data_IF_923630249536
#
_entry.id   IF_923630249536
#
_cell.length_a   1.000
_cell.length_b   1.000
_cell.length_c   1.000
_cell.angle_alpha   90.00
_cell.angle_beta   90.00
_cell.angle_gamma   90.00
#
_symmetry.space_group_name_H-M   'P 1'
#
loop_
_entity.id
_entity.type
_entity.pdbx_description
1 polymer ?
#
# COMPACT_ATOMS: atom_id res chain seq x y z
N UNK A 1 -36.66 10.64 -15.38
CA UNK A 1 -35.96 10.86 -13.87
C UNK A 1 -35.08 11.99 -14.31
N UNK A 2 -34.98 12.73 -13.68
CA UNK A 2 -34.43 14.32 -14.15
C UNK A 2 -32.81 14.17 -14.83
N UNK A 3 -32.85 15.05 -15.81
CA UNK A 3 -31.09 15.39 -16.36
C UNK A 3 -31.07 16.51 -15.96
N UNK A 4 -31.14 16.98 -14.39
CA UNK A 4 -31.05 18.07 -14.33
C UNK A 4 -29.02 18.34 -14.33
N UNK A 5 -28.62 18.75 -14.31
CA UNK A 5 -27.16 19.29 -14.59
C UNK A 5 -26.91 20.91 -13.97
N UNK A 6 -26.33 20.38 -13.16
CA UNK A 6 -26.17 21.72 -11.95
C UNK A 6 -24.69 22.43 -12.03
N UNK A 7 -23.98 23.53 -12.04
CA UNK A 7 -22.55 23.90 -12.04
C UNK A 7 -21.54 23.54 -10.81
N UNK A 8 -20.80 23.12 -11.07
CA UNK A 8 -20.05 22.37 -9.92
C UNK A 8 -18.12 23.62 -9.99
N UNK A 9 -17.81 24.64 -9.21
CA UNK A 9 -17.02 24.99 -9.22
C UNK A 9 -15.98 23.96 -8.48
N UNK A 10 -14.76 23.61 -8.81
CA UNK A 10 -13.52 23.46 -8.77
C UNK A 10 -12.30 24.04 -8.72
N UNK A 11 -11.36 24.17 -7.67
CA UNK A 11 -9.99 24.74 -7.81
C UNK A 11 -9.14 23.59 -8.40
N UNK A 12 -8.69 23.75 -9.65
CA UNK A 12 -7.36 23.18 -10.34
C UNK A 12 -5.89 23.81 -10.07
N UNK A 13 -5.14 23.00 -9.26
CA UNK A 13 -3.55 23.28 -8.85
C UNK A 13 -2.89 22.38 -9.84
N UNK A 14 -1.72 23.02 -10.41
CA UNK A 14 -0.56 22.60 -11.04
C UNK A 14 0.62 23.43 -10.15
N UNK A 15 1.28 21.50 -10.18
CA UNK A 15 2.26 21.33 -9.17
C UNK A 15 3.42 20.95 -9.79
N UNK A 16 5.11 22.01 -10.30
CA UNK A 16 6.17 21.14 -10.53
C UNK A 16 6.50 20.23 -10.14
N UNK A 17 6.64 18.86 -10.55
CA UNK A 17 8.05 18.00 -9.89
C UNK A 17 9.29 18.25 -10.24
N UNK A 18 9.44 17.76 -11.57
CA UNK A 18 10.69 18.22 -12.41
C UNK A 18 10.72 19.15 -12.96
N UNK A 19 11.99 19.57 -13.78
CA UNK A 19 12.17 20.65 -14.67
C UNK A 19 11.14 20.63 -15.80
N UNK A 20 10.84 19.50 -16.44
CA UNK A 20 9.54 19.65 -17.21
C UNK A 20 8.48 18.55 -17.16
N UNK A 21 8.32 17.89 -15.80
CA UNK A 21 6.86 17.81 -15.80
C UNK A 21 6.30 18.34 -14.53
N UNK A 22 5.08 18.51 -14.64
CA UNK A 22 3.54 19.17 -13.71
C UNK A 22 2.60 17.89 -13.70
N UNK A 23 2.71 17.74 -12.22
CA UNK A 23 1.31 17.12 -11.90
C UNK A 23 0.44 18.00 -11.41
N UNK A 24 -1.12 17.96 -11.86
CA UNK A 24 -2.19 18.46 -12.17
C UNK A 24 -3.51 18.32 -11.25
N UNK A 25 -3.50 18.91 -10.05
CA UNK A 25 -5.28 18.44 -9.11
C UNK A 25 -6.15 18.91 -9.04
N UNK A 26 -7.17 18.49 -9.02
CA UNK A 26 -8.34 18.93 -8.72
C UNK A 26 -8.85 18.82 -7.56
N UNK A 27 -9.26 19.83 -6.89
CA UNK A 27 -10.07 19.54 -6.00
C UNK A 27 -10.59 20.40 -5.08
N UNK A 28 -11.89 20.52 -4.14
CA UNK A 28 -12.89 21.55 -3.63
C UNK A 28 -12.19 21.90 -2.10
N UNK A 29 -10.96 22.05 -1.80
CA UNK A 29 -9.88 22.74 -1.10
C UNK A 29 -9.59 24.07 -0.88
N UNK A 30 -10.12 24.71 0.28
CA UNK A 30 -10.35 26.46 0.26
C UNK A 30 -8.77 26.82 -0.01
N UNK A 31 -8.49 27.67 -1.16
CA UNK A 31 -6.90 28.43 -1.25
C UNK A 31 -6.64 28.90 -0.23
N UNK A 32 -7.21 29.34 0.61
CA UNK A 32 -6.23 30.19 1.73
C UNK A 32 -5.75 29.10 2.85
N UNK A 33 -6.60 28.34 2.55
CA UNK A 33 -6.29 26.84 3.78
C UNK A 33 -5.34 25.96 3.51
N UNK A 34 -5.46 25.67 2.27
CA UNK A 34 -4.48 24.79 1.58
C UNK A 34 -4.03 25.14 0.29
N UNK A 35 -2.07 25.35 0.72
CA UNK A 35 -2.01 25.81 -0.59
C UNK A 35 -1.39 25.08 -1.15
N UNK A 36 -0.68 24.61 -2.88
CA UNK A 36 -0.14 24.28 -3.07
C UNK A 36 0.95 23.09 -2.59
N UNK A 37 1.65 23.50 -1.47
CA UNK A 37 2.65 22.83 -1.16
C UNK A 37 2.07 21.80 0.40
N UNK A 38 1.10 22.49 0.35
CA UNK A 38 0.07 21.10 1.48
C UNK A 38 -0.74 20.50 0.56
N UNK A 39 -1.24 20.61 -0.54
CA UNK A 39 -1.85 19.48 -1.49
C UNK A 39 -0.77 18.85 -2.23
N UNK A 40 0.43 18.90 -2.31
CA UNK A 40 1.37 17.77 -2.64
C UNK A 40 1.67 17.24 -1.70
N UNK A 41 1.86 17.34 -0.57
CA UNK A 41 1.89 16.45 1.03
C UNK A 41 0.79 15.49 1.02
N UNK A 42 -0.60 16.04 0.55
CA UNK A 42 -1.67 15.51 1.42
C UNK A 42 -1.52 14.30 -0.46
N UNK A 43 -1.40 14.62 -1.21
CA UNK A 43 -1.39 13.62 -2.32
C UNK A 43 -0.86 12.84 -2.37
N UNK A 44 0.59 13.08 -1.74
CA UNK A 44 1.99 12.34 -1.42
C UNK A 44 1.65 11.35 -0.20
N UNK A 45 0.25 11.25 0.33
CA UNK A 45 -0.21 10.63 1.45
C UNK A 45 -1.01 9.32 0.92
N UNK A 46 -1.45 9.43 -0.64
CA UNK A 46 -1.80 8.76 -1.33
C UNK A 46 -1.32 7.54 -1.32
N UNK A 47 -0.05 7.42 -1.68
CA UNK A 47 1.00 6.84 -2.04
C UNK A 47 0.96 5.48 -0.88
N UNK A 48 0.95 5.43 0.22
CA UNK A 48 0.98 4.71 1.12
C UNK A 48 -0.17 3.70 1.07
N UNK A 49 -1.77 4.52 0.44
CA UNK A 49 -2.35 3.18 0.10
C UNK A 49 -1.95 2.53 -0.78
N UNK A 50 -1.84 3.28 -2.10
CA UNK A 50 -1.18 2.11 -3.27
C UNK A 50 0.13 1.30 -2.63
N UNK A 51 0.18 1.39 -1.80
CA UNK A 51 1.56 0.55 -1.35
C UNK A 51 1.12 -0.47 -0.52
N UNK A 52 0.02 -0.28 0.80
CA UNK A 52 -0.59 -1.35 1.19
C UNK A 52 -1.26 -2.29 0.14
N UNK A 53 -2.67 -1.71 -0.74
CA UNK A 53 -2.81 -2.48 -1.94
C UNK A 53 -1.66 -3.27 -2.71
N UNK A 54 -0.69 -3.18 -2.97
CA UNK A 54 0.61 -4.37 -3.54
C UNK A 54 0.58 -4.89 -2.56
N UNK A 55 0.64 -4.70 -1.03
CA UNK A 55 1.22 -5.88 -0.14
C UNK A 55 0.05 -6.81 -0.05
N UNK A 56 -0.93 -6.01 -0.22
CA UNK A 56 -2.59 -7.08 0.12
C UNK A 56 -2.41 -8.08 -1.09
N UNK A 57 -2.06 -7.69 -2.81
CA UNK A 57 -2.07 -8.80 -3.64
C UNK A 57 -1.26 -9.57 -3.87
N UNK A 58 0.22 -8.85 -3.35
CA UNK A 58 1.55 -9.62 -3.66
C UNK A 58 1.70 -10.63 -2.46
N UNK A 59 2.20 -9.56 -1.33
CA UNK A 59 2.97 -10.20 -0.32
C UNK A 59 1.44 -11.21 0.43
N UNK A 60 0.65 -10.86 0.72
CA UNK A 60 -0.46 -11.55 1.28
C UNK A 60 -1.67 -12.52 0.00
N UNK A 61 -1.04 -12.48 -1.21
CA UNK A 61 -1.84 -13.40 -2.09
C UNK A 61 -3.55 -13.06 -2.38
N UNK A 62 -3.50 -11.62 -1.96
CA UNK A 62 -5.16 -11.37 -2.42
C UNK A 62 -5.42 -11.57 -3.79
N UNK A 63 -4.42 -12.12 -4.94
CA UNK A 63 -4.21 -11.94 -6.34
C UNK A 63 -4.72 -13.46 -6.35
N UNK A 64 -5.14 -14.48 -5.74
CA UNK A 64 -5.08 -15.61 -5.62
C UNK A 64 -5.90 -16.30 -4.64
N UNK A 65 -7.25 -16.50 -5.27
CA UNK A 65 -8.19 -17.04 -4.15
C UNK A 65 -8.53 -18.58 -4.14
N UNK A 66 -9.05 -18.76 -2.88
CA UNK A 66 -9.27 -20.77 -3.11
C UNK A 66 -10.48 -21.10 -3.58
N UNK A 67 -11.80 -20.69 -2.93
CA UNK A 67 -13.36 -20.16 -3.26
C UNK A 67 -13.57 -20.26 -4.89
N UNK A 68 -14.24 -21.03 -5.37
CA UNK A 68 -15.12 -20.41 -6.72
C UNK A 68 -16.34 -19.93 -6.23
N UNK A 69 -17.13 -19.93 -4.99
CA UNK A 69 -18.22 -19.38 -4.21
C UNK A 69 -18.04 -17.90 -3.48
N UNK A 70 -19.01 -17.08 -3.94
CA UNK A 70 -18.79 -15.90 -3.98
C UNK A 70 -18.43 -14.91 -2.13
N UNK A 71 -19.48 -16.15 -1.60
CA UNK A 71 -19.25 -15.68 0.36
C UNK A 71 -18.09 -15.90 0.49
N UNK A 72 -17.46 -16.75 -0.11
CA UNK A 72 -16.16 -17.42 0.85
C UNK A 72 -14.77 -16.81 -0.31
N UNK A 73 -15.29 -16.00 -1.34
CA UNK A 73 -14.20 -15.51 -1.82
C UNK A 73 -14.28 -13.92 -0.94
N UNK A 74 -15.43 -13.34 -0.58
CA UNK A 74 -15.37 -12.34 0.29
C UNK A 74 -15.08 -12.86 1.54
N UNK A 75 -14.82 -13.86 2.09
CA UNK A 75 -14.18 -14.18 3.03
C UNK A 75 -12.79 -14.15 3.38
N UNK A 76 -12.41 -15.27 2.31
CA UNK A 76 -11.05 -14.75 2.01
C UNK A 76 -10.55 -13.54 2.14
N UNK A 77 -10.91 -12.60 1.20
CA UNK A 77 -10.89 -11.10 1.39
C UNK A 77 -10.57 -10.59 2.90
N UNK A 78 -11.92 -10.24 3.59
CA UNK A 78 -11.81 -10.15 4.55
C UNK A 78 -10.50 -10.53 5.73
N UNK A 79 -10.29 -12.27 5.13
CA UNK A 79 -8.91 -12.63 6.28
C UNK A 79 -8.00 -11.94 6.09
N UNK A 80 -7.66 -11.73 4.62
CA UNK A 80 -6.14 -10.93 4.19
C UNK A 80 -6.44 -9.53 4.40
N UNK A 81 -7.86 -8.84 4.45
CA UNK A 81 -7.60 -7.42 5.73
C UNK A 81 -7.11 -7.80 7.06
N UNK A 82 -7.27 -9.03 7.38
CA UNK A 82 -7.18 -8.52 9.09
C UNK A 82 -6.18 -9.22 9.46
N UNK A 83 -5.46 -10.11 8.68
CA UNK A 83 -3.53 -10.43 8.51
C UNK A 83 -3.16 -9.18 8.44
N UNK A 84 -3.18 -8.75 7.47
CA UNK A 84 -2.94 -7.23 7.17
C UNK A 84 -2.65 -6.31 8.42
N UNK A 85 -3.76 -6.04 8.70
CA UNK A 85 -4.05 -4.95 10.07
C UNK A 85 -3.53 -5.09 11.28
N UNK A 86 -3.11 -6.77 11.46
CA UNK A 86 -3.12 -7.07 12.54
C UNK A 86 -0.99 -6.67 12.26
N UNK A 87 -0.50 -7.89 11.02
CA UNK A 87 0.70 -7.25 10.93
C UNK A 87 1.24 -6.10 10.97
N UNK A 88 0.51 -4.75 10.33
CA UNK A 88 0.62 -3.55 10.65
C UNK A 88 0.79 -3.35 11.97
N UNK A 89 -0.45 -3.44 12.92
CA UNK A 89 -0.41 -3.09 14.37
C UNK A 89 0.68 -3.66 14.57
N UNK A 90 1.39 -4.89 14.56
CA UNK A 90 2.57 -5.20 15.51
C UNK A 90 3.86 -4.01 14.78
N UNK A 91 3.98 -4.63 13.74
CA UNK A 91 5.35 -3.61 13.13
C UNK A 91 5.08 -2.25 13.63
N UNK A 92 4.12 -1.76 14.04
CA UNK A 92 4.06 -0.21 14.33
C UNK A 92 5.31 -0.38 16.01
N UNK A 93 4.46 -1.45 16.98
CA UNK A 93 4.93 -1.44 18.18
C UNK A 93 6.54 -2.23 18.13
N UNK A 94 7.01 -2.62 17.32
CA UNK A 94 8.30 -3.21 17.29
C UNK A 94 9.83 -2.14 17.29
N UNK A 95 9.90 -2.08 18.57
CA UNK A 95 10.89 -0.69 18.39
C UNK A 95 12.37 -1.05 17.35
N UNK A 96 12.75 -0.25 16.35
CA UNK A 96 14.14 -0.63 16.02
C UNK A 96 15.46 0.08 16.72
N UNK A 97 16.20 -1.07 16.91
CA UNK A 97 17.51 -0.40 17.87
C UNK A 97 18.49 0.82 16.98
N UNK A 98 18.76 1.79 18.07
CA UNK A 98 19.07 3.16 17.43
C UNK A 98 20.51 3.38 17.20
N UNK A 99 21.29 1.75 17.13
CA UNK A 99 22.98 1.60 17.06
C UNK A 99 23.28 1.45 15.26
N UNK A 100 22.66 1.38 14.30
CA UNK A 100 22.72 1.16 12.55
C UNK A 100 22.86 2.38 12.06
N UNK A 101 24.09 1.87 11.24
CA UNK A 101 25.17 3.06 10.34
C UNK A 101 23.78 3.62 9.44
N UNK A 102 22.74 3.24 9.16
CA UNK A 102 21.70 3.95 8.27
C UNK A 102 20.47 3.88 9.11
N UNK A 103 19.31 4.79 8.60
CA UNK A 103 18.28 4.39 8.65
C UNK A 103 17.27 3.70 7.78
N UNK A 104 16.78 2.36 8.39
CA UNK A 104 16.11 0.99 8.16
C UNK A 104 14.50 1.41 8.36
N UNK A 105 14.16 0.23 7.57
CA UNK A 105 12.84 0.00 7.65
C UNK A 105 12.53 -1.70 7.86
N UNK A 106 11.36 -1.97 8.46
CA UNK A 106 11.08 -3.36 8.68
C UNK A 106 10.52 -4.21 6.92
N UNK A 107 11.33 -5.33 6.82
CA UNK A 107 10.51 -6.08 5.93
C UNK A 107 9.09 -6.74 5.94
N UNK A 108 8.12 -5.51 5.41
CA UNK A 108 6.90 -6.10 5.30
C UNK A 108 6.69 -7.51 4.91
N UNK A 109 6.93 -7.98 4.21
CA UNK A 109 6.79 -9.14 3.33
C UNK A 109 7.07 -10.48 4.97
N UNK A 110 8.50 -10.33 5.43
CA UNK A 110 9.18 -11.30 6.28
C UNK A 110 7.92 -11.08 7.82
N UNK A 111 7.58 -10.15 7.76
CA UNK A 111 6.84 -9.85 9.10
C UNK A 111 5.28 -10.60 8.36
N UNK A 112 4.82 -10.38 7.32
CA UNK A 112 3.28 -10.82 7.29
C UNK A 112 3.61 -12.67 7.36
N UNK A 113 4.73 -13.14 7.20
CA UNK A 113 5.39 -14.27 7.13
C UNK A 113 4.93 -14.85 8.93
N UNK A 114 5.88 -13.84 9.78
CA UNK A 114 6.21 -14.43 10.69
C UNK A 114 4.61 -14.42 11.71
N UNK A 115 3.57 -12.69 11.31
CA UNK A 115 2.50 -13.01 11.92
C UNK A 115 1.72 -14.33 11.90
N UNK A 116 1.84 -14.58 10.37
CA UNK A 116 0.76 -15.58 9.49
C UNK A 116 1.62 -17.31 10.30
N UNK A 117 2.68 -17.52 10.81
CA UNK A 117 3.46 -18.43 11.59
C UNK A 117 2.67 -18.15 12.84
N UNK A 118 2.86 -17.13 13.36
CA UNK A 118 2.18 -16.80 15.04
C UNK A 118 0.73 -16.90 15.24
N UNK A 119 -0.04 -17.34 14.00
CA UNK A 119 -1.80 -17.75 14.32
C UNK A 119 -1.84 -19.33 14.31
N UNK A 120 -0.44 -20.15 13.47
CA UNK A 120 -0.18 -21.59 13.93
C UNK A 120 0.15 -21.73 14.76
N UNK A 121 1.38 -21.38 15.76
CA UNK A 121 2.00 -21.19 17.37
C UNK A 121 2.29 -20.11 17.48
N UNK A 122 1.13 -19.99 18.93
CA UNK A 122 1.45 -18.95 19.64
C UNK A 122 2.57 -18.55 20.26
N UNK A 123 3.73 -19.80 20.27
CA UNK A 123 4.86 -19.37 21.07
C UNK A 123 6.31 -18.57 20.70
N UNK A 124 5.71 -17.99 19.19
CA UNK A 124 6.76 -17.56 18.45
C UNK A 124 6.74 -16.00 19.32
N UNK A 125 7.89 -15.91 19.24
CA UNK A 125 7.71 -14.18 19.59
C UNK A 125 7.78 -13.21 18.41
N UNK A 126 7.02 -12.80 18.23
CA UNK A 126 6.65 -12.08 17.12
C UNK A 126 7.70 -11.21 16.95
N UNK A 127 7.97 -10.12 17.75
CA UNK A 127 7.96 -8.60 17.95
C UNK A 127 9.74 -8.83 17.39
N UNK A 128 10.53 -9.80 18.56
CA UNK A 128 11.73 -9.97 18.46
C UNK A 128 12.33 -10.03 16.84
N UNK A 129 11.27 -11.29 15.92
CA UNK A 129 11.43 -11.93 14.80
C UNK A 129 11.24 -10.90 14.13
N UNK A 130 10.46 -9.96 13.50
CA UNK A 130 10.34 -8.72 13.43
C UNK A 130 11.70 -8.06 13.08
N UNK A 131 11.63 -7.79 14.51
CA UNK A 131 13.31 -6.58 14.49
C UNK A 131 14.62 -6.90 13.75
N UNK A 132 14.49 -8.31 13.44
CA UNK A 132 15.46 -8.78 12.87
C UNK A 132 16.11 -9.06 11.52
N UNK A 133 14.54 -8.91 10.77
CA UNK A 133 14.29 -8.84 9.47
C UNK A 133 13.97 -6.99 8.94
N UNK A 134 15.73 -6.45 8.87
CA UNK A 134 15.10 -5.22 8.24
C UNK A 134 15.89 -5.00 7.19
N UNK A 135 15.34 -4.03 6.08
CA UNK A 135 16.11 -3.02 4.95
C UNK A 135 16.67 -1.49 4.97
N UNK A 136 17.84 -1.48 4.51
CA UNK A 136 18.42 -0.48 4.42
C UNK A 136 17.05 0.63 3.43
N UNK A 137 17.05 1.78 4.08
CA UNK A 137 16.37 2.82 3.24
C UNK A 137 17.12 3.74 2.39
N UNK A 138 17.08 3.32 1.06
CA UNK A 138 17.83 4.14 -0.04
C UNK A 138 17.25 5.63 -0.44
N UNK A 139 17.61 6.55 0.04
CA UNK A 139 17.21 7.71 -0.06
C UNK A 139 17.47 7.81 -1.91
N UNK A 140 16.43 8.98 -2.81
CA UNK A 140 16.28 9.07 -3.97
C UNK A 140 16.76 7.49 -5.06
N UNK A 141 16.19 6.69 -4.54
CA UNK A 141 16.23 5.31 -5.75
C UNK A 141 15.12 5.64 -6.53
N UNK A 142 15.16 6.34 -7.44
CA UNK A 142 13.84 5.68 -8.84
C UNK A 142 14.24 4.80 -9.26
N UNK A 143 13.43 4.03 -9.83
CA UNK A 143 13.16 2.86 -10.39
C UNK A 143 12.57 3.19 -11.88
N UNK A 144 12.93 2.99 -13.37
CA UNK A 144 12.39 3.41 -14.60
C UNK A 144 11.38 2.10 -14.80
N UNK A 145 10.12 2.77 -14.45
CA UNK A 145 9.21 1.65 -14.87
C UNK A 145 9.37 1.06 -16.02
N UNK A 146 9.44 -0.21 -16.05
CA UNK A 146 9.60 -1.19 -17.57
C UNK A 146 8.13 -0.85 -17.60
N UNK A 147 6.98 -0.39 -18.80
CA UNK A 147 5.75 -0.91 -18.81
C UNK A 147 6.04 -1.77 -20.18
N UNK A 148 5.98 -2.82 -19.69
CA UNK A 148 5.56 -4.18 -19.83
C UNK A 148 4.58 -4.47 -20.76
N UNK A 149 4.22 -4.67 -21.87
CA UNK A 149 2.34 -4.76 -22.42
C UNK A 149 2.11 -6.09 -21.61
N UNK A 150 1.21 -6.19 -20.56
CA UNK A 150 0.88 -6.91 -19.99
C UNK A 150 -0.13 -7.66 -21.28
N UNK A 151 -0.19 -8.98 -21.73
CA UNK A 151 -0.46 -10.04 -22.47
C UNK A 151 -2.33 -10.32 -21.55
N UNK A 152 -3.20 -10.44 -22.09
CA UNK A 152 -4.42 -10.59 -21.08
C UNK A 152 -3.90 -12.09 -20.88
N UNK A 153 -3.96 -12.15 -19.22
CA UNK A 153 -4.44 -13.75 -18.72
C UNK A 153 -5.33 -14.62 -19.32
N UNK A 154 -5.57 -15.42 -19.81
CA UNK A 154 -6.61 -15.96 -19.86
C UNK A 154 -7.55 -16.20 -18.77
N UNK A 155 -8.79 -16.20 -18.64
CA UNK A 155 -9.30 -17.16 -17.58
C UNK A 155 -8.79 -18.64 -17.06
N UNK A 156 -7.61 -18.78 -16.63
CA UNK A 156 -6.83 -20.07 -16.53
C UNK A 156 -7.43 -20.18 -14.66
N UNK A 157 -8.35 -19.82 -14.38
CA UNK A 157 -9.06 -20.20 -13.26
C UNK A 157 -8.39 -21.62 -13.17
N UNK A 158 -7.11 -22.23 -13.01
CA UNK A 158 -6.26 -23.47 -12.50
C UNK A 158 -7.58 -24.66 -13.01
N UNK A 159 -6.20 -25.31 -14.09
CA UNK A 159 -7.06 -26.45 -14.95
C UNK A 159 -5.48 -27.33 -13.61
N UNK A 160 -5.75 -27.62 -12.42
CA UNK A 160 -5.73 -28.54 -11.63
C UNK A 160 -6.67 -28.80 -10.37
#
# INVERSE_FOLDING_TARGET
>A
MSKETYPISLRVVRIKLNEDTYESLVTNLDPFLFTSEDLKVLYHLRWGIETSFRELKYALGLSHFHSKKLDFIIQEIFARLIMYNFSMTITLAVVLSNRLKHSYQINFTQAFGICRRFFLDQNVNVEQLISRYLLPIRPNRSDQRRLIKKKFPGFLYRIA
#
